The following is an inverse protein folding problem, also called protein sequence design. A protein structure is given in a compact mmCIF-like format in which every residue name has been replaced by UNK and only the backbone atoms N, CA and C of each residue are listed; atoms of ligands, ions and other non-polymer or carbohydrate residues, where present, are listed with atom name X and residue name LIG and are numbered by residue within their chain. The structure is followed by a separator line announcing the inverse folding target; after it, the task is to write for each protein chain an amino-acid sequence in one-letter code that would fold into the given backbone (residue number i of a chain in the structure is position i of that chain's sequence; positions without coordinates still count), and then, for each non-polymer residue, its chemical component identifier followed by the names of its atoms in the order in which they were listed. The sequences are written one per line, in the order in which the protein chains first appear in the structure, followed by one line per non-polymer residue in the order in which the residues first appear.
data_IF_736143304624
#
_entry.id   IF_736143304624
#
_cell.length_a   1.000
_cell.length_b   1.000
_cell.length_c   1.000
_cell.angle_alpha   90.00
_cell.angle_beta   90.00
_cell.angle_gamma   90.00
#
_symmetry.space_group_name_H-M   'P 1'
#
loop_
_entity.id
_entity.type
_entity.pdbx_description
1 polymer ?
#
# COMPACT_ATOMS: atom_id res chain seq x y z
N UNK A 1 20.26 37.21 10.81
CA UNK A 1 20.83 37.75 10.27
C UNK A 1 21.35 37.87 9.08
N UNK A 2 19.96 37.96 7.98
CA UNK A 2 19.78 37.57 6.71
C UNK A 2 20.07 39.37 5.68
N UNK A 3 19.53 40.06 6.89
CA UNK A 3 19.38 41.60 6.31
C UNK A 3 20.20 42.42 6.18
N UNK A 4 21.52 42.14 6.78
CA UNK A 4 22.38 43.21 6.84
C UNK A 4 23.35 43.18 5.33
N UNK A 5 23.68 42.15 4.50
CA UNK A 5 24.21 41.61 3.05
C UNK A 5 23.48 42.48 1.90
N UNK A 6 22.23 43.15 2.18
CA UNK A 6 21.67 43.82 0.98
C UNK A 6 22.01 45.68 0.79
N UNK A 7 22.86 46.03 1.39
CA UNK A 7 23.52 47.21 0.87
C UNK A 7 24.28 47.80 0.62
N UNK A 8 25.05 47.27 -0.17
CA UNK A 8 26.21 47.41 -1.37
C UNK A 8 25.73 47.77 -2.72
N UNK A 9 24.98 46.88 -2.89
CA UNK A 9 24.27 46.91 -4.28
C UNK A 9 23.30 48.11 -4.16
N UNK A 10 22.62 48.49 -3.29
CA UNK A 10 21.40 49.71 -3.15
C UNK A 10 22.90 50.96 -3.40
N UNK A 11 23.95 50.89 -2.58
CA UNK A 11 24.53 52.23 -2.70
C UNK A 11 25.65 52.29 -4.62
N UNK A 12 25.62 51.40 -5.45
CA UNK A 12 25.66 51.30 -6.75
C UNK A 12 25.02 52.38 -7.20
N UNK A 13 25.59 52.73 -8.28
CA UNK A 13 24.51 54.41 -8.66
C UNK A 13 24.05 53.84 -9.46
N UNK A 14 22.92 54.35 -10.08
CA UNK A 14 21.29 53.39 -10.71
C UNK A 14 21.57 53.38 -12.25
N UNK A 15 23.00 54.53 -12.72
CA UNK A 15 23.03 54.07 -14.24
C UNK A 15 23.90 53.26 -14.37
N UNK A 16 24.65 53.10 -13.33
CA UNK A 16 25.71 51.17 -13.45
C UNK A 16 24.91 50.46 -13.33
N UNK A 17 24.18 50.44 -12.46
CA UNK A 17 22.90 49.19 -12.13
C UNK A 17 22.08 48.69 -13.91
N UNK A 18 22.06 50.09 -14.23
CA UNK A 18 21.13 49.86 -15.54
C UNK A 18 22.48 49.37 -16.60
N UNK A 19 23.31 49.82 -16.81
CA UNK A 19 24.54 49.68 -17.78
C UNK A 19 25.01 48.09 -17.62
N UNK A 20 24.91 47.42 -16.36
CA UNK A 20 25.31 46.27 -16.09
C UNK A 20 24.54 45.47 -16.67
N UNK A 21 22.79 45.56 -16.09
CA UNK A 21 21.80 44.85 -17.10
C UNK A 21 21.61 45.17 -18.19
N UNK A 22 21.91 45.96 -19.18
CA UNK A 22 22.04 45.94 -20.41
C UNK A 22 22.60 45.33 -20.51
N UNK A 23 23.88 45.19 -20.48
CA UNK A 23 25.39 44.24 -21.22
C UNK A 23 25.30 42.87 -20.98
N UNK A 24 24.55 42.45 -19.41
CA UNK A 24 24.05 41.19 -18.97
C UNK A 24 23.32 40.67 -19.87
N UNK A 25 22.35 41.40 -20.48
CA UNK A 25 21.20 41.29 -21.38
C UNK A 25 21.58 40.30 -22.92
N UNK A 26 22.34 41.60 -23.43
CA UNK A 26 22.52 41.53 -24.25
C UNK A 26 23.82 40.11 -24.49
N UNK A 27 24.32 39.67 -23.81
CA UNK A 27 25.02 38.65 -23.76
C UNK A 27 24.36 37.31 -23.36
N UNK A 28 22.90 37.37 -22.80
CA UNK A 28 22.55 36.35 -22.55
C UNK A 28 22.25 35.11 -23.51
N UNK A 29 21.84 35.56 -24.88
CA UNK A 29 21.80 34.61 -25.84
C UNK A 29 23.73 33.69 -26.32
N UNK A 30 24.10 34.11 -26.31
CA UNK A 30 25.46 33.68 -26.50
C UNK A 30 25.84 32.62 -25.22
N UNK A 31 26.29 33.10 -23.93
CA UNK A 31 25.98 32.52 -22.66
C UNK A 31 24.99 31.32 -22.62
N UNK A 32 24.07 31.39 -22.42
CA UNK A 32 23.00 30.35 -22.52
C UNK A 32 23.51 28.83 -23.51
N UNK A 33 24.18 29.64 -25.00
CA UNK A 33 24.44 28.29 -25.73
C UNK A 33 25.93 27.66 -25.25
N UNK A 34 26.92 28.62 -24.77
CA UNK A 34 28.09 28.30 -24.58
C UNK A 34 28.13 27.41 -23.02
N UNK A 35 26.62 27.93 -22.12
CA UNK A 35 26.50 26.67 -20.61
C UNK A 35 25.84 25.41 -21.32
N UNK A 36 24.91 25.48 -22.36
CA UNK A 36 24.33 24.33 -22.99
C UNK A 36 25.45 23.41 -23.62
N UNK A 37 26.33 24.36 -24.42
CA UNK A 37 27.77 23.48 -24.83
C UNK A 37 28.66 22.75 -24.11
N UNK A 38 28.64 23.37 -22.64
CA UNK A 38 29.84 22.78 -20.99
C UNK A 38 28.73 21.61 -21.06
N UNK A 39 27.55 21.85 -20.43
CA UNK A 39 26.46 20.57 -20.22
C UNK A 39 26.59 19.68 -21.20
N UNK A 40 26.25 19.83 -22.24
CA UNK A 40 26.33 18.47 -23.31
C UNK A 40 27.63 17.59 -23.02
N UNK A 41 28.91 19.02 -22.95
CA UNK A 41 30.12 17.91 -22.83
C UNK A 41 30.52 17.19 -21.50
N UNK A 42 29.79 17.64 -20.33
CA UNK A 42 30.29 16.94 -19.15
C UNK A 42 29.03 15.89 -19.04
N UNK A 43 27.96 16.13 -19.28
CA UNK A 43 26.64 15.47 -19.22
C UNK A 43 25.68 14.79 -20.44
N UNK A 44 26.45 14.27 -21.76
CA UNK A 44 25.96 13.68 -22.76
C UNK A 44 25.14 12.91 -22.57
N UNK A 45 24.80 12.08 -21.83
CA UNK A 45 23.74 10.97 -21.24
C UNK A 45 21.90 11.67 -21.06
N UNK A 46 22.28 13.32 -21.11
CA UNK A 46 21.30 14.28 -20.77
C UNK A 46 20.36 14.21 -22.08
N UNK A 47 18.74 13.60 -21.83
CA UNK A 47 18.27 13.86 -23.43
C UNK A 47 17.81 15.24 -23.94
N UNK A 48 18.52 15.68 -25.33
CA UNK A 48 18.15 16.61 -26.12
C UNK A 48 16.40 16.47 -26.76
N UNK A 49 15.76 17.61 -25.63
CA UNK A 49 14.01 16.95 -25.14
C UNK A 49 13.97 19.09 -26.39
N UNK A 50 13.46 18.60 -27.78
CA UNK A 50 12.80 20.19 -28.67
C UNK A 50 11.79 20.25 -27.76
N UNK A 51 11.65 21.32 -28.03
CA UNK A 51 10.79 22.49 -27.83
C UNK A 51 9.18 22.33 -29.09
N UNK A 52 8.37 23.26 -29.00
CA UNK A 52 7.18 23.02 -30.15
C UNK A 52 7.72 23.89 -31.28
N UNK A 53 8.86 24.36 -31.36
CA UNK A 53 9.51 25.23 -32.32
C UNK A 53 11.12 24.55 -33.03
N UNK A 54 11.53 23.49 -31.91
CA UNK A 54 12.39 22.60 -32.49
C UNK A 54 13.85 22.62 -31.46
N UNK A 55 13.63 24.07 -30.97
CA UNK A 55 14.73 24.18 -29.68
C UNK A 55 14.94 23.56 -28.89
N UNK A 56 16.33 23.37 -28.41
CA UNK A 56 16.39 22.65 -26.65
C UNK A 56 15.51 23.49 -25.79
N UNK A 57 14.61 22.51 -24.94
CA UNK A 57 14.22 23.14 -24.05
C UNK A 57 15.68 23.42 -22.62
N UNK A 58 16.50 23.19 -22.65
CA UNK A 58 17.01 23.27 -22.03
C UNK A 58 17.76 24.34 -22.25
N UNK A 59 18.27 24.99 -23.51
CA UNK A 59 18.28 26.40 -24.04
C UNK A 59 17.76 27.32 -23.53
N UNK A 60 16.12 26.93 -23.81
CA UNK A 60 15.06 28.44 -23.82
C UNK A 60 15.13 28.22 -21.84
N UNK A 61 15.33 27.13 -21.60
CA UNK A 61 15.38 27.43 -19.61
C UNK A 61 16.37 28.15 -19.47
N UNK A 62 17.85 27.93 -19.65
CA UNK A 62 18.97 28.94 -19.26
C UNK A 62 19.04 29.96 -20.14
N UNK A 63 18.23 30.14 -20.75
CA UNK A 63 18.25 32.16 -21.16
C UNK A 63 17.02 32.41 -20.44
N UNK A 64 15.48 31.77 -20.31
CA UNK A 64 14.71 32.22 -19.17
C UNK A 64 15.20 32.49 -17.75
N UNK A 65 16.08 31.59 -17.72
CA UNK A 65 17.06 31.83 -16.40
C UNK A 65 17.81 33.11 -15.78
N UNK A 66 18.62 33.37 -16.92
CA UNK A 66 19.75 34.39 -17.29
C UNK A 66 19.05 35.77 -17.12
N UNK A 67 17.94 36.22 -18.06
CA UNK A 67 17.02 37.12 -18.29
C UNK A 67 16.44 37.39 -16.56
N UNK A 68 15.52 35.80 -16.39
CA UNK A 68 14.88 36.29 -15.23
C UNK A 68 15.79 36.85 -13.75
N UNK A 69 17.23 36.40 -13.75
CA UNK A 69 18.36 36.53 -12.82
C UNK A 69 18.56 38.30 -12.89
N UNK A 70 18.82 38.73 -14.12
CA UNK A 70 19.08 39.80 -14.45
C UNK A 70 18.15 40.87 -14.27
N UNK A 71 16.73 40.62 -14.36
CA UNK A 71 15.69 41.46 -14.27
C UNK A 71 15.31 41.68 -12.86
N UNK A 72 15.33 40.31 -12.16
CA UNK A 72 15.79 40.45 -11.02
C UNK A 72 16.60 41.48 -9.65
N UNK A 73 17.37 41.64 -10.63
CA UNK A 73 18.67 42.45 -9.92
C UNK A 73 18.37 44.00 -9.80
N UNK A 74 17.56 44.49 -11.53
CA UNK A 74 16.82 45.88 -11.54
C UNK A 74 15.57 45.99 -10.99
N UNK A 75 14.75 45.17 -10.16
CA UNK A 75 13.63 45.36 -10.08
C UNK A 75 13.63 45.61 -8.73
N UNK A 76 14.67 45.67 -7.55
CA UNK A 76 14.65 45.87 -6.27
C UNK A 76 14.62 44.68 -5.41
N UNK A 77 14.70 44.58 -3.83
CA UNK A 77 14.37 43.58 -3.41
C UNK A 77 13.34 43.46 -2.90
N UNK A 78 12.10 44.03 -2.99
CA UNK A 78 10.53 43.56 -2.70
C UNK A 78 9.68 42.99 -3.54
N UNK A 79 10.39 42.30 -4.76
CA UNK A 79 9.47 41.09 -5.35
C UNK A 79 10.09 40.04 -5.35
N UNK A 80 8.60 39.44 -5.28
CA UNK A 80 9.19 37.87 -4.91
C UNK A 80 9.53 37.12 -6.11
N UNK A 81 11.24 36.29 -5.70
CA UNK A 81 11.67 35.35 -6.72
C UNK A 81 10.69 34.67 -7.37
N UNK A 82 10.05 34.60 -8.49
CA UNK A 82 9.55 34.08 -9.27
C UNK A 82 10.21 33.06 -9.87
N UNK A 83 10.51 31.98 -10.24
CA UNK A 83 11.25 31.35 -10.51
C UNK A 83 10.57 30.44 -11.99
N UNK A 84 10.61 30.39 -13.20
CA UNK A 84 10.71 29.48 -14.46
C UNK A 84 9.55 28.66 -14.10
N UNK A 85 8.61 28.17 -14.77
CA UNK A 85 7.75 26.47 -14.17
C UNK A 85 8.96 26.09 -15.31
N UNK A 86 9.60 26.83 -16.11
CA UNK A 86 10.57 25.10 -16.99
C UNK A 86 11.38 24.47 -15.67
N UNK A 87 11.78 24.78 -14.53
CA UNK A 87 12.52 24.03 -13.35
C UNK A 87 11.46 22.94 -12.56
N UNK A 88 10.19 23.20 -12.65
CA UNK A 88 9.10 22.01 -12.06
C UNK A 88 9.37 21.09 -13.06
N UNK A 89 9.26 21.30 -14.62
CA UNK A 89 9.02 20.57 -15.55
C UNK A 89 10.24 19.43 -15.84
N UNK A 90 11.33 20.26 -15.91
CA UNK A 90 12.55 19.67 -15.47
C UNK A 90 12.93 18.38 -14.24
N UNK A 91 12.31 19.18 -13.57
CA UNK A 91 12.30 17.80 -12.06
C UNK A 91 10.90 16.64 -12.43
N UNK A 92 10.16 17.09 -12.91
CA UNK A 92 8.84 16.10 -13.48
C UNK A 92 9.55 14.97 -14.36
N UNK A 93 10.22 16.12 -15.39
CA UNK A 93 10.50 14.68 -16.27
C UNK A 93 11.50 14.10 -15.52
N UNK A 94 12.49 13.73 -14.79
CA UNK A 94 13.61 12.84 -14.00
C UNK A 94 12.57 12.04 -13.57
N UNK A 95 11.80 12.64 -12.39
CA UNK A 95 10.69 12.05 -11.87
C UNK A 95 10.24 10.89 -12.35
N UNK A 96 9.51 11.24 -13.56
CA UNK A 96 8.57 10.18 -14.66
C UNK A 96 9.30 9.00 -15.21
N UNK A 97 10.92 9.17 -15.24
CA UNK A 97 11.82 8.71 -15.96
C UNK A 97 12.47 8.15 -14.78
N UNK A 98 11.94 7.93 -13.24
CA UNK A 98 12.83 7.49 -12.06
C UNK A 98 14.25 7.29 -11.87
N UNK A 99 14.79 8.62 -12.45
CA UNK A 99 16.06 9.12 -12.53
C UNK A 99 16.48 10.19 -11.56
N UNK A 100 17.63 10.27 -10.84
CA UNK A 100 18.20 11.05 -9.42
C UNK A 100 18.44 12.51 -9.97
N UNK A 101 17.59 13.04 -9.09
CA UNK A 101 17.84 14.81 -9.46
C UNK A 101 19.53 15.46 -9.12
N UNK A 102 20.05 14.35 -8.67
CA UNK A 102 21.84 14.61 -9.04
C UNK A 102 22.16 15.12 -9.85
N UNK A 103 22.20 14.79 -11.33
CA UNK A 103 22.23 15.47 -12.28
C UNK A 103 22.01 16.85 -12.42
N UNK A 104 21.03 16.53 -12.50
CA UNK A 104 20.08 17.56 -12.54
C UNK A 104 20.92 19.09 -12.08
N UNK A 105 20.83 19.16 -10.39
CA UNK A 105 21.42 20.09 -9.49
C UNK A 105 22.77 19.86 -9.97
N UNK A 106 23.88 19.04 -10.53
CA UNK A 106 25.31 18.95 -11.18
C UNK A 106 25.20 20.40 -11.92
N UNK A 107 24.20 20.09 -13.39
CA UNK A 107 24.08 20.98 -14.12
C UNK A 107 23.78 22.13 -14.25
N UNK A 108 22.84 22.28 -13.08
CA UNK A 108 22.66 23.98 -12.46
C UNK A 108 23.83 24.45 -11.67
N UNK A 109 24.37 23.84 -10.76
CA UNK A 109 25.71 24.22 -10.34
C UNK A 109 26.79 25.09 -11.76
N UNK A 110 26.70 24.34 -12.48
CA UNK A 110 27.49 24.50 -13.56
C UNK A 110 26.99 25.60 -14.45
N UNK A 111 25.91 25.62 -14.67
CA UNK A 111 25.62 26.82 -15.34
C UNK A 111 25.41 28.06 -14.42
N UNK A 112 25.33 28.01 -13.06
CA UNK A 112 25.71 29.10 -12.14
C UNK A 112 26.86 29.08 -11.98
N UNK A 113 28.18 28.83 -12.28
CA UNK A 113 29.48 28.64 -12.04
C UNK A 113 30.05 29.57 -13.58
N UNK A 114 29.33 29.55 -14.44
CA UNK A 114 29.69 29.61 -16.28
C UNK A 114 29.17 31.30 -16.26
N UNK A 115 27.68 31.12 -15.61
CA UNK A 115 27.29 32.48 -15.37
C UNK A 115 28.10 33.84 -14.59
N UNK A 116 27.96 33.26 -13.27
CA UNK A 116 29.16 33.78 -12.42
C UNK A 116 30.40 34.09 -13.01
N UNK A 117 31.14 33.85 -13.53
CA UNK A 117 32.05 33.86 -14.61
C UNK A 117 32.16 35.34 -15.16
N UNK A 118 30.96 35.37 -16.26
CA UNK A 118 30.98 36.40 -17.25
C UNK A 118 30.13 37.60 -16.50
N UNK A 119 29.40 37.31 -15.58
CA UNK A 119 28.55 38.76 -14.68
C UNK A 119 29.72 39.40 -14.12
N UNK A 120 30.91 38.64 -13.89
CA UNK A 120 32.25 39.23 -12.82
C UNK A 120 32.51 40.11 -14.25
N UNK A 121 33.27 39.63 -15.09
CA UNK A 121 33.68 39.82 -16.19
C UNK A 121 33.12 41.37 -16.54
N UNK A 122 31.55 41.25 -17.05
CA UNK A 122 30.61 42.49 -17.19
C UNK A 122 31.08 43.56 -15.87
N UNK A 123 30.93 43.12 -14.78
CA UNK A 123 31.10 44.00 -13.66
C UNK A 123 32.20 45.22 -13.46
N UNK A 124 33.61 43.80 -13.88
CA UNK A 124 34.72 45.11 -14.05
C UNK A 124 34.76 46.10 -14.52
N UNK A 125 33.96 45.94 -16.32
CA UNK A 125 34.34 46.35 -17.55
C UNK A 125 33.17 47.52 -16.98
N UNK A 126 32.20 47.38 -16.12
CA UNK A 126 30.90 48.92 -15.48
C UNK A 126 31.68 48.98 -14.38
N UNK A 127 33.17 48.87 -13.65
CA UNK A 127 33.46 49.39 -12.33
C UNK A 127 32.45 49.20 -11.70
N UNK A 128 31.42 48.00 -11.27
CA UNK A 128 30.98 47.93 -10.21
C UNK A 128 32.08 48.00 -8.76
N UNK A 129 31.35 48.18 -7.99
CA UNK A 129 32.15 48.11 -6.65
C UNK A 129 32.22 46.40 -6.45
N UNK A 130 33.63 46.08 -5.57
CA UNK A 130 33.88 44.48 -5.24
C UNK A 130 32.50 44.30 -4.05
N UNK A 131 32.40 44.92 -3.02
CA UNK A 131 31.28 44.41 -2.25
C UNK A 131 30.06 43.99 -2.86
N UNK A 132 29.53 45.15 -3.81
CA UNK A 132 28.03 44.67 -4.65
C UNK A 132 28.14 43.63 -5.60
N UNK A 133 29.52 42.98 -6.36
CA UNK A 133 29.96 42.09 -6.51
C UNK A 133 29.73 40.75 -6.00
N UNK A 134 29.85 40.98 -4.28
CA UNK A 134 29.92 39.92 -3.51
C UNK A 134 28.64 39.25 -3.45
N UNK A 135 27.38 40.53 -2.91
CA UNK A 135 26.61 40.35 -2.74
C UNK A 135 25.37 39.87 -4.30
N UNK A 136 25.66 40.31 -4.96
CA UNK A 136 25.71 39.34 -6.38
C UNK A 136 26.00 37.91 -6.76
N UNK A 137 27.08 37.40 -6.05
CA UNK A 137 27.59 36.27 -5.82
C UNK A 137 26.28 35.41 -4.76
N UNK A 138 26.21 36.23 -3.74
CA UNK A 138 24.85 35.40 -2.87
C UNK A 138 23.75 35.37 -3.39
N UNK A 139 23.31 36.59 -4.27
CA UNK A 139 22.05 36.11 -4.55
C UNK A 139 22.03 35.77 -5.77
N UNK A 140 23.23 35.20 -6.55
CA UNK A 140 23.13 34.10 -7.58
C UNK A 140 22.79 32.39 -7.09
N UNK A 141 23.14 32.18 -5.71
CA UNK A 141 23.30 30.98 -4.89
C UNK A 141 21.57 31.06 -4.17
N UNK A 142 21.17 32.06 -3.99
CA UNK A 142 20.26 32.30 -3.00
C UNK A 142 19.08 31.82 -4.29
N UNK A 143 19.35 31.98 -5.81
CA UNK A 143 18.60 31.77 -6.97
C UNK A 143 18.85 30.49 -7.19
N UNK A 144 19.61 29.88 -7.13
CA UNK A 144 19.81 28.62 -7.52
C UNK A 144 19.38 27.59 -6.63
N UNK A 145 19.09 27.94 -5.28
CA UNK A 145 18.37 27.09 -4.51
C UNK A 145 17.02 26.95 -4.69
N UNK A 146 16.36 28.27 -5.10
CA UNK A 146 15.34 28.76 -5.64
C UNK A 146 15.06 27.67 -7.02
N UNK A 147 15.98 27.15 -7.99
CA UNK A 147 16.32 26.88 -9.04
C UNK A 147 15.46 24.95 -8.39
N UNK A 148 16.61 24.41 -7.70
CA UNK A 148 16.65 23.09 -7.03
C UNK A 148 15.42 22.79 -6.15
N UNK A 149 14.58 23.68 -5.09
CA UNK A 149 13.83 23.61 -5.14
C UNK A 149 12.19 23.49 -5.73
N UNK A 150 12.38 24.30 -6.90
CA UNK A 150 11.20 24.30 -8.10
C UNK A 150 11.13 23.12 -8.49
N UNK A 151 12.39 22.27 -8.92
CA UNK A 151 12.81 20.97 -9.71
C UNK A 151 12.64 19.58 -8.83
N UNK A 152 12.50 19.90 -7.69
CA UNK A 152 12.18 18.84 -6.11
C UNK A 152 10.98 18.98 -6.04
N UNK A 153 10.05 20.37 -6.30
CA UNK A 153 8.90 20.35 -6.00
C UNK A 153 8.35 19.41 -7.37
N UNK A 154 8.66 19.78 -8.93
CA UNK A 154 8.02 18.59 -10.02
C UNK A 154 8.30 17.47 -9.86
N UNK A 155 9.40 16.66 -9.30
CA UNK A 155 9.97 15.69 -8.82
C UNK A 155 9.22 14.86 -8.05
N UNK A 156 8.68 15.43 -7.13
CA UNK A 156 7.88 14.76 -6.15
C UNK A 156 6.34 15.12 -6.27
N UNK A 157 5.90 15.82 -6.56
CA UNK A 157 4.65 15.72 -7.62
C UNK A 157 4.18 14.70 -8.81
N UNK A 158 5.16 14.34 -9.65
CA UNK A 158 5.55 13.45 -10.67
C UNK A 158 5.21 12.05 -9.79
N UNK A 159 6.19 11.62 -8.63
CA UNK A 159 6.78 9.98 -8.12
C UNK A 159 5.56 10.32 -7.48
N UNK A 160 4.79 11.11 -6.51
CA UNK A 160 3.51 11.20 -5.97
C UNK A 160 2.11 10.86 -7.05
N UNK A 161 2.07 11.17 -8.10
CA UNK A 161 1.42 10.91 -9.18
C UNK A 161 1.55 9.56 -9.75
N UNK A 162 2.68 9.13 -10.23
CA UNK A 162 2.73 7.81 -10.34
C UNK A 162 2.68 6.63 -9.26
N UNK A 163 2.99 6.82 -8.11
CA UNK A 163 2.76 6.16 -6.65
C UNK A 163 1.13 6.21 -7.18
N UNK A 164 0.37 6.96 -7.04
CA UNK A 164 -1.35 6.57 -6.96
C UNK A 164 -2.00 6.27 -8.31
N UNK A 165 -0.82 6.12 -9.13
CA UNK A 165 -1.70 5.53 -10.29
C UNK A 165 -1.12 4.07 -10.46
N UNK A 166 -0.21 3.82 -9.83
CA UNK A 166 0.03 2.28 -9.72
C UNK A 166 -0.76 1.59 -8.56
N UNK A 167 -0.77 2.66 -7.46
CA UNK A 167 -1.91 1.86 -6.46
C UNK A 167 -3.19 1.72 -6.73
N UNK A 168 -3.72 2.78 -7.87
CA UNK A 168 -4.70 2.60 -8.85
C UNK A 168 -5.37 1.45 -9.02
N UNK A 169 -4.07 1.23 -10.25
CA UNK A 169 -3.85 -0.12 -11.11
C UNK A 169 -3.95 -1.18 -10.39
N UNK A 170 -3.35 -1.58 -9.53
CA UNK A 170 -3.07 -2.66 -8.23
C UNK A 170 -4.38 -2.93 -7.73
N UNK A 171 -5.17 -1.68 -7.09
CA UNK A 171 -6.64 -2.27 -6.84
C UNK A 171 -7.51 -2.77 -7.86
N UNK A 172 -7.65 -1.76 -8.77
CA UNK A 172 -8.21 -2.53 -9.60
C UNK A 172 -8.13 -4.16 -10.30
N UNK A 173 -6.89 -4.31 -10.42
CA UNK A 173 -6.31 -5.43 -10.35
C UNK A 173 -6.50 -6.50 -9.24
N UNK A 174 -6.69 -6.33 -8.06
CA UNK A 174 -7.30 -6.89 -7.33
C UNK A 174 -8.41 -6.85 -6.86
N UNK A 175 -9.61 -6.25 -7.70
CA UNK A 175 -11.02 -6.14 -7.96
C UNK A 175 -11.78 -7.12 -8.94
N UNK A 176 -10.49 -7.62 -9.86
CA UNK A 176 -11.12 -7.84 -10.89
C UNK A 176 -10.64 -9.44 -10.44
N UNK A 177 -9.49 -9.93 -10.02
CA UNK A 177 -9.36 -11.29 -9.31
C UNK A 177 -10.35 -11.73 -8.04
N UNK A 178 -11.16 -10.57 -7.67
CA UNK A 178 -12.16 -10.96 -6.04
C UNK A 178 -13.86 -11.18 -6.84
N UNK A 179 -13.80 -10.16 -8.38
CA UNK A 179 -15.24 -10.66 -9.03
C UNK A 179 -15.29 -11.47 -9.91
N UNK A 180 -14.07 -12.25 -10.22
CA UNK A 180 -14.11 -13.42 -10.91
C UNK A 180 -15.16 -13.73 -11.85
N UNK A 181 -14.88 -14.46 -13.16
CA UNK A 181 -15.77 -14.78 -13.68
C UNK A 181 -17.27 -15.64 -13.04
N UNK A 182 -18.07 -15.08 -12.52
CA UNK A 182 -19.06 -15.90 -12.52
C UNK A 182 -19.57 -16.67 -13.28
N UNK A 183 -19.06 -17.91 -13.43
CA UNK A 183 -19.39 -18.85 -14.36
C UNK A 183 -18.77 -18.76 -15.71
N UNK A 184 -17.65 -19.16 -15.85
CA UNK A 184 -16.79 -19.55 -17.14
C UNK A 184 -17.73 -20.08 -17.97
N UNK A 185 -18.32 -19.42 -19.38
CA UNK A 185 -18.47 -20.59 -20.17
C UNK A 185 -17.54 -20.77 -20.75
N UNK A 186 -17.19 -22.51 -20.89
CA UNK A 186 -16.36 -23.40 -21.34
C UNK A 186 -16.35 -22.58 -22.79
N UNK A 187 -15.39 -22.11 -23.17
CA UNK A 187 -14.58 -22.11 -24.78
C UNK A 187 -13.96 -20.37 -25.19
N UNK A 188 -13.46 -19.80 -24.02
CA UNK A 188 -12.86 -18.54 -24.26
C UNK A 188 -11.14 -18.97 -23.25
N UNK A 189 -10.41 -20.05 -24.13
CA UNK A 189 -9.02 -20.15 -23.56
C UNK A 189 -7.95 -19.86 -23.87
N UNK A 190 -7.48 -19.05 -24.03
CA UNK A 190 -5.86 -18.71 -24.32
C UNK A 190 -5.08 -20.20 -23.88
N UNK A 191 -4.06 -21.10 -24.15
CA UNK A 191 -3.63 -21.67 -23.84
C UNK A 191 -3.29 -21.89 -21.99
N UNK A 192 -3.08 -20.87 -21.48
CA UNK A 192 -2.88 -20.71 -19.74
C UNK A 192 -4.60 -20.67 -19.29
N UNK A 193 -5.37 -20.34 -19.69
CA UNK A 193 -6.43 -20.01 -19.12
C UNK A 193 -6.47 -18.62 -18.60
N UNK A 194 -5.82 -17.55 -18.73
CA UNK A 194 -5.86 -16.29 -17.36
C UNK A 194 -6.37 -15.42 -19.10
N UNK A 195 -7.20 -14.69 -18.47
CA UNK A 195 -7.84 -13.67 -19.27
C UNK A 195 -6.65 -12.87 -19.97
N UNK A 196 -6.49 -12.44 -21.15
CA UNK A 196 -5.98 -11.18 -21.60
C UNK A 196 -5.83 -9.82 -20.66
N UNK A 197 -6.74 -9.41 -20.51
CA UNK A 197 -7.06 -8.00 -19.80
C UNK A 197 -6.19 -8.05 -18.62
N UNK A 198 -6.43 -9.36 -17.72
CA UNK A 198 -5.38 -9.60 -16.30
C UNK A 198 -4.42 -9.43 -16.39
N UNK A 199 -3.58 -10.27 -17.55
CA UNK A 199 -2.40 -10.20 -17.70
C UNK A 199 -2.16 -8.72 -18.14
N UNK A 200 -2.17 -8.31 -19.02
CA UNK A 200 -1.97 -6.39 -19.10
C UNK A 200 -1.66 -5.88 -18.13
N UNK A 201 -3.34 -6.21 -17.14
CA UNK A 201 -3.32 -5.01 -16.12
C UNK A 201 -2.29 -5.09 -15.21
N UNK A 202 -1.79 -6.84 -14.65
CA UNK A 202 -0.32 -6.99 -14.12
C UNK A 202 0.87 -6.74 -14.88
N UNK A 203 1.00 -6.82 -16.05
CA UNK A 203 2.49 -6.34 -16.95
C UNK A 203 2.11 -4.71 -16.49
N UNK A 204 1.49 -3.98 -16.84
CA UNK A 204 1.37 -2.52 -16.45
C UNK A 204 1.80 -2.48 -14.94
N UNK A 205 1.40 -2.91 -13.67
CA UNK A 205 2.03 -2.71 -12.65
C UNK A 205 3.70 -3.52 -12.24
N UNK A 206 4.00 -4.04 -12.92
CA UNK A 206 5.24 -5.02 -13.05
C UNK A 206 4.61 -6.21 -12.39
N UNK A 207 3.51 -6.93 -11.99
CA UNK A 207 2.80 -7.81 -11.46
C UNK A 207 3.41 -8.87 -12.20
N UNK A 208 4.11 -10.27 -11.71
CA UNK A 208 4.27 -11.78 -12.26
C UNK A 208 2.98 -12.29 -12.03
N UNK A 209 2.86 -13.01 -12.96
CA UNK A 209 1.02 -13.39 -12.21
C UNK A 209 1.67 -14.87 -11.73
N UNK A 210 1.43 -15.28 -10.46
CA UNK A 210 1.72 -16.55 -9.88
C UNK A 210 0.60 -17.36 -10.44
N UNK A 211 1.42 -19.01 -10.12
CA UNK A 211 0.26 -19.86 -10.15
C UNK A 211 -1.01 -20.28 -9.37
N UNK A 212 -0.87 -19.65 -8.27
CA UNK A 212 -1.33 -20.01 -6.95
C UNK A 212 -1.12 -18.61 -6.09
N UNK A 213 -2.16 -18.48 -5.19
CA UNK A 213 -2.33 -17.10 -4.34
C UNK A 213 -3.20 -17.90 -3.16
N UNK A 214 -3.06 -16.98 -1.89
CA UNK A 214 -3.56 -16.83 -0.53
C UNK A 214 -4.01 -15.52 -0.64
N UNK A 215 -5.13 -14.88 -0.38
CA UNK A 215 -6.07 -13.56 0.09
C UNK A 215 -6.26 -13.19 1.55
N UNK A 216 -5.44 -12.58 2.16
CA UNK A 216 -5.50 -12.18 3.90
C UNK A 216 -6.44 -10.67 3.93
N UNK A 217 -6.73 -10.95 4.75
CA UNK A 217 -8.43 -9.49 4.96
C UNK A 217 -7.57 -9.81 6.44
N UNK A 218 -7.39 -8.20 6.61
CA UNK A 218 -6.96 -7.70 7.96
C UNK A 218 -8.27 -6.85 8.61
N UNK A 219 -8.06 -6.70 10.20
CA UNK A 219 -8.27 -5.64 11.04
C UNK A 219 -7.90 -4.72 11.06
N UNK A 220 -8.54 -3.06 10.90
CA UNK A 220 -7.86 -1.92 11.46
C UNK A 220 -7.33 -2.07 12.96
N UNK A 221 -6.26 -2.23 13.30
CA UNK A 221 -6.09 -1.53 14.87
C UNK A 221 -6.70 -0.68 15.39
N UNK A 222 -7.23 -0.94 16.54
CA UNK A 222 -7.83 0.27 16.93
C UNK A 222 -7.12 1.18 17.51
N UNK A 223 -5.47 1.85 17.46
CA UNK A 223 -4.09 2.52 17.46
C UNK A 223 -3.81 2.72 15.97
N UNK A 224 -3.11 3.85 15.20
CA UNK A 224 -2.50 3.99 14.32
C UNK A 224 -1.49 2.84 14.38
N UNK A 225 -1.86 1.88 13.19
CA UNK A 225 -0.75 0.76 13.17
C UNK A 225 0.20 1.54 11.80
N UNK A 226 1.22 1.25 11.77
CA UNK A 226 2.17 1.03 10.28
C UNK A 226 1.76 -0.24 9.27
N UNK A 227 1.58 0.42 8.00
CA UNK A 227 0.66 -0.27 7.44
C UNK A 227 1.70 -1.55 7.25
N UNK A 228 1.75 -2.73 6.81
CA UNK A 228 1.99 -3.64 6.79
C UNK A 228 3.34 -3.85 5.53
N UNK A 229 4.41 -4.04 6.32
CA UNK A 229 5.84 -3.73 5.55
C UNK A 229 6.10 -5.40 4.38
N UNK A 230 4.95 -5.21 3.44
CA UNK A 230 5.03 -6.44 2.48
C UNK A 230 6.35 -6.80 1.40
N UNK A 231 6.07 -7.87 0.91
CA UNK A 231 7.16 -8.23 -0.20
C UNK A 231 6.53 -7.06 -1.25
N UNK A 232 7.79 -6.91 -2.02
CA UNK A 232 7.38 -6.30 -3.12
C UNK A 232 6.33 -6.93 -4.58
N UNK A 233 6.21 -8.18 -4.03
CA UNK A 233 4.94 -9.26 -5.15
C UNK A 233 3.74 -9.46 -4.30
N UNK A 234 3.98 -8.79 -3.43
CA UNK A 234 2.56 -8.68 -3.02
C UNK A 234 1.47 -7.88 -3.01
N UNK A 235 0.41 -8.11 -3.55
CA UNK A 235 -0.79 -6.99 -3.30
C UNK A 235 -1.41 -6.56 -2.12
N UNK A 236 -0.97 -5.36 -1.92
CA UNK A 236 -1.59 -4.53 -0.33
C UNK A 236 -2.49 -3.68 -1.27
N UNK A 237 -4.33 -3.78 -0.56
CA UNK A 237 -4.75 -2.78 -0.07
C UNK A 237 -5.19 -2.33 1.05
N UNK A 238 -4.76 -1.10 1.44
CA UNK A 238 -5.24 -0.12 2.62
C UNK A 238 -5.91 0.93 1.97
N UNK A 239 -6.76 0.89 1.88
CA UNK A 239 -7.93 2.12 1.29
C UNK A 239 -8.80 1.17 1.65
N UNK A 240 -9.08 0.39 1.39
CA UNK A 240 -10.56 -0.87 1.83
C UNK A 240 -11.20 -0.41 3.09
N UNK A 241 -12.28 -0.49 3.45
CA UNK A 241 -12.93 -0.37 4.56
C UNK A 241 -12.07 -1.62 5.53
N UNK A 242 -12.33 -3.19 5.14
CA UNK A 242 -11.14 -4.49 5.73
C UNK A 242 -9.91 -4.20 4.95
N UNK A 243 -8.94 -3.57 5.19
CA UNK A 243 -7.49 -4.21 4.54
C UNK A 243 -7.10 -5.30 3.48
N UNK A 244 -6.83 -5.24 2.80
CA UNK A 244 -6.41 -6.56 2.11
C UNK A 244 -4.93 -6.83 1.24
N UNK A 245 -4.58 -8.37 1.15
CA UNK A 245 -3.30 -8.95 0.86
C UNK A 245 -3.75 -9.97 -0.44
N UNK A 246 -3.15 -9.70 -1.22
CA UNK A 246 -3.14 -10.68 -2.37
C UNK A 246 -1.47 -11.56 -2.16
N UNK A 247 -1.55 -12.74 -1.74
CA UNK A 247 -0.31 -13.11 -1.30
C UNK A 247 0.12 -14.17 -2.58
N UNK A 248 1.46 -14.12 -3.51
CA UNK A 248 1.61 -14.71 -4.29
C UNK A 248 2.35 -16.39 -4.26
N UNK A 249 2.30 -17.83 -4.21
CA UNK A 249 3.21 -18.51 -3.93
C UNK A 249 3.24 -18.83 -2.48
N UNK A 250 1.30 -19.08 -1.65
CA UNK A 250 1.48 -18.10 -0.04
C UNK A 250 2.39 -20.13 0.63
N UNK A 251 2.32 -20.91 -0.06
CA UNK A 251 3.37 -22.09 0.18
C UNK A 251 4.56 -22.42 0.30
N UNK A 252 4.84 -21.24 -0.36
CA UNK A 252 6.45 -21.35 -0.72
C UNK A 252 6.71 -21.34 0.85
N UNK A 253 8.53 -21.88 0.96
CA UNK A 253 9.20 -22.13 1.89
C UNK A 253 9.88 -20.70 2.48
N UNK A 254 9.32 -20.11 3.64
CA UNK A 254 9.36 -18.85 4.46
C UNK A 254 8.60 -18.22 4.39
N UNK A 255 7.16 -18.01 3.47
CA UNK A 255 6.72 -17.22 2.96
C UNK A 255 5.73 -16.91 4.09
N UNK A 256 4.78 -17.85 4.47
CA UNK A 256 4.31 -17.99 6.15
C UNK A 256 4.69 -17.05 7.43
N UNK A 257 5.83 -17.05 7.68
CA UNK A 257 7.16 -16.38 8.79
C UNK A 257 7.38 -14.79 8.40
N UNK A 258 7.21 -14.79 6.49
CA UNK A 258 7.28 -13.35 6.57
C UNK A 258 6.32 -12.42 6.51
N UNK A 259 5.25 -13.17 6.13
CA UNK A 259 3.68 -12.84 6.41
C UNK A 259 3.50 -12.35 7.58
N UNK A 260 3.94 -12.97 8.43
CA UNK A 260 3.67 -13.02 10.08
C UNK A 260 3.85 -12.01 10.45
N UNK A 261 5.64 -11.44 10.24
CA UNK A 261 6.40 -10.19 10.61
C UNK A 261 6.02 -9.30 10.17
N UNK A 262 5.47 -9.08 8.63
CA UNK A 262 4.50 -8.11 7.62
C UNK A 262 3.65 -7.73 8.49
N UNK A 263 2.85 -8.55 8.88
CA UNK A 263 1.21 -8.11 9.09
C UNK A 263 1.27 -7.93 11.01
N UNK A 264 2.61 -8.02 11.61
CA UNK A 264 2.95 -7.99 13.02
C UNK A 264 2.19 -6.75 13.61
N UNK A 265 1.51 -6.68 14.74
CA UNK A 265 0.68 -5.83 15.41
C UNK A 265 -0.81 -5.74 14.39
N UNK A 266 -1.20 -6.20 13.37
CA UNK A 266 -2.73 -6.56 12.89
C UNK A 266 -3.06 -7.86 12.86
N UNK A 267 -4.63 -7.61 13.60
CA UNK A 267 -5.20 -8.84 13.29
C UNK A 267 -6.03 -9.12 12.04
N UNK A 268 -6.45 -10.71 11.52
CA UNK A 268 -7.11 -10.77 10.15
C UNK A 268 -6.96 -11.95 10.60
N UNK A 269 -6.86 -12.69 8.98
CA UNK A 269 -7.17 -13.97 8.48
C UNK A 269 -6.53 -13.76 7.13
N UNK A 270 -6.30 -14.76 7.00
CA UNK A 270 -5.44 -15.90 5.05
C UNK A 270 -6.25 -16.59 5.09
N UNK A 271 -7.17 -16.77 4.11
CA UNK A 271 -7.28 -17.72 2.98
C UNK A 271 -7.16 -18.87 2.52
N UNK A 272 -7.28 -19.79 1.77
CA UNK A 272 -6.80 -20.86 1.75
C UNK A 272 -5.58 -21.13 0.53
N UNK A 273 -4.60 -21.55 -0.25
CA UNK A 273 -3.96 -21.45 -1.31
C UNK A 273 -4.73 -21.73 -2.08
N UNK A 274 -5.24 -20.95 -3.32
CA UNK A 274 -5.76 -21.48 -4.50
C UNK A 274 -5.79 -21.18 -6.05
N UNK A 275 -5.79 -21.56 -7.15
CA UNK A 275 -5.77 -21.17 -8.18
C UNK A 275 -5.97 -19.57 -8.37
N UNK A 276 -5.09 -18.83 -9.16
CA UNK A 276 -5.10 -17.38 -9.14
C UNK A 276 -6.27 -16.84 -9.56
N UNK A 277 -7.06 -17.65 -10.70
CA UNK A 277 -8.12 -16.99 -10.54
C UNK A 277 -9.75 -17.32 -10.00
N UNK A 278 -9.19 -18.51 -9.03
CA UNK A 278 -9.93 -18.87 -7.28
C UNK A 278 -9.87 -17.50 -6.71
N UNK A 279 -9.21 -16.28 -6.71
CA UNK A 279 -8.91 -15.94 -5.67
C UNK A 279 -9.86 -15.51 -4.89
N UNK A 280 -11.35 -15.30 -4.89
CA UNK A 280 -12.54 -14.67 -4.48
C UNK A 280 -12.30 -15.92 -3.71
N UNK A 281 -12.26 -17.25 -3.58
CA UNK A 281 -12.64 -18.24 -2.98
C UNK A 281 -12.06 -17.95 -1.56
N UNK A 282 -10.56 -17.48 -2.04
CA UNK A 282 -9.62 -17.67 -0.76
C UNK A 282 -10.47 -15.97 0.44
N UNK A 283 -10.81 -15.10 -0.35
CA UNK A 283 -11.23 -13.95 0.06
C UNK A 283 -12.76 -14.01 0.67
N UNK A 284 -13.31 -15.20 0.24
CA UNK A 284 -14.64 -15.14 0.91
C UNK A 284 -14.53 -16.04 2.47
N UNK A 285 -13.26 -17.12 1.99
CA UNK A 285 -12.86 -17.24 3.42
C UNK A 285 -12.20 -16.84 4.59
N UNK A 286 -11.33 -15.68 4.10
CA UNK A 286 -10.40 -14.97 4.92
C UNK A 286 -11.57 -14.00 5.84
N UNK A 287 -12.61 -13.69 5.09
CA UNK A 287 -13.24 -12.40 5.15
C UNK A 287 -14.67 -12.97 6.00
N UNK A 288 -15.39 -14.67 6.38
CA UNK A 288 -15.53 -15.12 7.22
C UNK A 288 -15.02 -15.59 8.58
N UNK A 289 -13.44 -15.80 8.74
CA UNK A 289 -13.15 -15.72 9.69
C UNK A 289 -12.51 -14.70 10.19
N UNK A 290 -11.89 -13.51 9.90
CA UNK A 290 -12.53 -11.81 10.57
C UNK A 290 -13.81 -11.32 10.87
N UNK A 291 -15.06 -12.16 10.13
CA UNK A 291 -15.99 -11.78 10.87
C UNK A 291 -16.33 -12.42 12.05
N UNK A 292 -15.99 -13.98 12.16
CA UNK A 292 -16.00 -14.63 13.95
C UNK A 292 -15.14 -14.01 14.48
N UNK A 293 -13.73 -13.14 14.13
CA UNK A 293 -12.44 -12.85 14.58
C UNK A 293 -13.43 -11.69 15.70
N UNK A 294 -14.24 -10.79 14.74
CA UNK A 294 -15.02 -9.27 15.46
C UNK A 294 -16.22 -9.61 16.29
N UNK A 295 -16.62 -10.76 16.14
CA UNK A 295 -17.66 -11.70 17.14
C UNK A 295 -17.06 -11.92 18.49
N UNK A 296 -15.71 -12.41 18.54
CA UNK A 296 -14.98 -13.02 19.75
C UNK A 296 -14.83 -14.47 19.53
N UNK A 297 -15.60 -15.21 18.53
CA UNK A 297 -15.70 -16.53 18.42
C UNK A 297 -14.15 -17.17 17.66
N UNK A 298 -13.39 -16.45 17.42
CA UNK A 298 -11.95 -17.10 17.14
C UNK A 298 -10.44 -15.81 17.48
N UNK A 299 -9.81 -16.42 17.61
CA UNK A 299 -8.74 -15.31 19.22
C UNK A 299 -8.46 -13.85 17.77
N UNK A 300 -8.12 -13.33 18.37
CA UNK A 300 -7.57 -11.68 17.71
C UNK A 300 -6.14 -11.86 17.81
N UNK A 301 -5.90 -10.50 17.96
CA UNK A 301 -4.08 -10.59 17.80
C UNK A 301 -3.12 -11.29 16.81
N UNK A 302 -3.54 -11.82 16.03
CA UNK A 302 -2.72 -12.33 14.39
C UNK A 302 -3.20 -12.50 13.30
N UNK A 303 -2.10 -13.14 12.19
CA UNK A 303 -2.79 -13.22 10.84
C UNK A 303 -3.59 -15.17 11.06
N UNK A 304 -4.25 -15.09 11.65
CA UNK A 304 -5.11 -16.29 11.64
C UNK A 304 -5.30 -17.17 9.95
N UNK A 305 -4.70 -18.58 9.87
CA UNK A 305 -4.78 -19.31 9.00
C UNK A 305 -6.54 -20.02 9.13
N UNK A 306 -7.34 -19.83 7.62
CA UNK A 306 -8.35 -20.70 7.71
C UNK A 306 -8.43 -21.78 7.77
N UNK A 307 -7.53 -22.38 7.20
CA UNK A 307 -7.61 -23.74 7.31
C UNK A 307 -7.10 -24.47 8.34
N UNK A 308 -6.62 -23.90 9.26
CA UNK A 308 -6.49 -24.68 10.74
C UNK A 308 -8.11 -23.99 11.44
N UNK A 309 -9.08 -23.28 11.20
CA UNK A 309 -10.10 -23.15 11.61
C UNK A 309 -11.57 -23.65 10.75
N UNK A 310 -11.26 -24.37 10.01
CA UNK A 310 -11.90 -24.70 9.53
C UNK A 310 -13.44 -25.39 9.68
N UNK A 311 -13.42 -26.37 10.80
CA UNK A 311 -15.02 -26.28 11.83
C UNK A 311 -15.62 -24.93 12.03
N UNK A 312 -15.08 -23.97 12.49
CA UNK A 312 -15.53 -22.74 13.05
C UNK A 312 -16.63 -22.15 11.95
N UNK A 313 -15.46 -21.78 10.32
CA UNK A 313 -15.83 -21.50 9.19
C UNK A 313 -17.28 -22.03 8.87
N UNK A 314 -17.05 -23.62 8.72
CA UNK A 314 -18.32 -24.20 8.08
C UNK A 314 -19.74 -24.11 9.22
N UNK A 315 -19.33 -24.39 10.47
CA UNK A 315 -20.43 -24.47 11.35
C UNK A 315 -21.02 -23.07 11.74
N UNK A 316 -20.13 -21.99 12.04
CA UNK A 316 -20.64 -20.36 12.58
C UNK A 316 -21.76 -19.47 11.32
N UNK A 317 -20.67 -19.82 9.96
CA UNK A 317 -22.12 -18.66 9.41
C UNK A 317 -23.14 -18.73 8.50
N UNK A 318 -23.44 -20.23 8.75
CA UNK A 318 -24.91 -19.92 8.72
C UNK A 318 -25.98 -20.17 9.82
N UNK A 319 -25.76 -18.65 10.53
CA UNK A 319 -26.05 -18.59 11.83
C UNK A 319 -27.90 -19.05 12.00
N UNK A 320 -28.66 -18.27 11.30
CA UNK A 320 -30.08 -18.43 11.75
C UNK A 320 -30.35 -20.08 11.44
N UNK A 321 -29.57 -20.94 10.40
CA UNK A 321 -29.94 -22.41 9.98
C UNK A 321 -29.43 -23.03 11.12
N UNK A 322 -28.44 -23.09 11.76
CA UNK A 322 -27.63 -23.49 13.15
C UNK A 322 -28.53 -23.29 14.07
N UNK A 323 -28.93 -22.00 14.47
CA UNK A 323 -30.06 -21.25 15.50
C UNK A 323 -30.86 -22.14 15.49
N UNK A 324 -31.90 -22.00 14.27
CA UNK A 324 -32.88 -23.19 13.87
C UNK A 324 -33.09 -24.49 14.28
N UNK A 325 -31.69 -25.27 13.62
CA UNK A 325 -31.69 -26.63 13.60
C UNK A 325 -31.45 -26.92 15.74
N UNK A 326 -30.53 -25.87 15.88
CA UNK A 326 -30.15 -26.18 17.81
C UNK A 326 -31.53 -26.08 18.46
N UNK A 327 -32.05 -25.20 17.96
CA UNK A 327 -33.38 -24.91 18.96
C UNK A 327 -34.44 -26.24 18.58
N UNK A 328 -34.83 -27.16 17.14
CA UNK A 328 -35.47 -28.16 16.96
C UNK A 328 -34.60 -29.46 17.71
N UNK A 329 -33.25 -29.61 17.76
CA UNK A 329 -32.93 -30.91 18.11
C UNK A 329 -32.07 -30.75 19.64
N UNK A 330 -31.77 -29.95 20.56
CA UNK A 330 -32.15 -29.69 21.73
C UNK A 330 -32.91 -29.30 22.66
N UNK A 331 -34.45 -28.80 22.15
CA UNK A 331 -35.58 -28.68 22.62
C UNK A 331 -35.36 -29.53 23.73
N UNK A 332 -35.46 -30.98 23.70
CA UNK A 332 -35.75 -31.56 24.59
C UNK A 332 -34.96 -31.63 26.04
N UNK A 333 -33.69 -31.02 26.24
CA UNK A 333 -32.99 -30.06 27.01
C UNK A 333 -33.02 -28.77 27.85
N UNK A 334 -34.39 -28.36 27.32
CA UNK A 334 -34.96 -27.26 27.80
C UNK A 334 -35.70 -27.31 29.11
N UNK A 335 -36.36 -28.77 29.22
CA UNK A 335 -37.05 -29.22 30.24
C UNK A 335 -36.21 -29.82 32.12
N UNK A 336 -34.76 -29.36 31.51
CA UNK A 336 -33.88 -29.70 32.75
C UNK A 336 -33.41 -28.87 33.28
N UNK A 337 -33.56 -27.80 33.43
CA UNK A 337 -32.79 -26.67 34.20
C UNK A 337 -31.19 -26.41 33.48
N UNK A 338 -31.17 -25.19 33.00
CA UNK A 338 -29.78 -24.47 32.45
C UNK A 338 -28.36 -25.60 32.93
N UNK A 339 -28.19 -25.39 34.17
CA UNK A 339 -27.05 -26.16 34.60
C UNK A 339 -26.82 -27.44 34.25
N UNK A 340 -28.40 -29.10 34.48
CA UNK A 340 -28.87 -30.00 34.56
C UNK A 340 -28.26 -30.10 32.57
N UNK A 341 -29.12 -29.27 31.99
CA UNK A 341 -28.82 -29.50 30.55
C UNK A 341 -27.74 -29.26 29.69
N UNK A 342 -26.99 -28.37 30.58
CA UNK A 342 -25.14 -28.11 29.81
C UNK A 342 -24.86 -29.19 30.11
N UNK A 343 -24.75 -30.37 31.13
CA UNK A 343 -23.97 -31.15 31.47
C UNK A 343 -24.21 -32.69 31.03
N UNK A 344 -25.65 -32.60 30.35
CA UNK A 344 -26.00 -33.40 29.17
C UNK A 344 -25.84 -33.38 28.02
N UNK A 345 -25.67 -32.10 27.44
CA UNK A 345 -25.39 -31.69 26.33
C UNK A 345 -23.76 -31.83 26.03
N UNK A 346 -22.44 -32.03 27.40
CA UNK A 346 -21.27 -32.08 27.08
C UNK A 346 -21.20 -33.60 27.21
N UNK A 347 -22.07 -34.36 27.89
CA UNK A 347 -22.17 -35.87 27.68
C UNK A 347 -22.16 -36.44 26.68
N UNK A 348 -23.84 -35.64 26.17
CA UNK A 348 -24.07 -36.13 24.52
C UNK A 348 -23.09 -36.38 23.86
N UNK A 349 -22.55 -34.85 23.72
CA UNK A 349 -21.22 -34.28 22.24
C UNK A 349 -20.17 -35.30 22.43
N UNK A 350 -19.45 -35.07 23.86
CA UNK A 350 -18.60 -36.21 24.40
C UNK A 350 -18.99 -37.92 23.52
N UNK A 351 -19.95 -38.24 24.11
CA UNK A 351 -19.93 -39.60 23.94
C UNK A 351 -20.78 -39.42 22.17
N UNK A 352 -20.79 -38.88 21.42
CA UNK A 352 -21.13 -38.91 19.93
C UNK A 352 -19.74 -38.65 19.19
N UNK A 353 -19.17 -38.06 19.60
CA UNK A 353 -17.15 -37.75 19.40
C UNK A 353 -16.42 -38.91 19.64
N UNK A 354 -17.23 -39.87 20.85
CA UNK A 354 -16.15 -40.86 21.03
C UNK A 354 -16.74 -42.49 20.60
N UNK A 355 -15.89 -43.12 19.76
CA UNK A 355 -16.17 -44.27 19.59
C UNK A 355 -16.78 -45.41 20.33
N UNK A 356 -16.06 -44.90 21.80
CA UNK A 356 -16.02 -45.90 22.77
C UNK A 356 -16.90 -45.96 23.97
N UNK A 357 -16.91 -46.50 24.90
CA UNK A 357 -17.96 -46.82 26.06
C UNK A 357 -17.88 -45.78 27.08
N UNK A 358 -18.77 -45.61 27.92
CA UNK A 358 -19.04 -45.41 29.37
C UNK A 358 -17.41 -44.64 30.09
N UNK A 359 -16.29 -45.71 29.87
CA UNK A 359 -14.92 -45.34 30.24
C UNK A 359 -13.97 -44.31 29.50
N UNK A 360 -14.25 -44.27 28.12
CA UNK A 360 -13.81 -43.53 27.54
C UNK A 360 -14.43 -42.00 27.79
N UNK A 361 -15.76 -41.61 27.61
CA UNK A 361 -16.41 -40.95 27.80
C UNK A 361 -15.93 -40.03 29.16
N UNK A 362 -15.81 -40.75 29.64
CA UNK A 362 -15.87 -40.43 31.88
C UNK A 362 -14.00 -39.90 31.51
N UNK A 363 -13.06 -40.43 30.56
CA UNK A 363 -11.57 -40.30 30.95
C UNK A 363 -12.00 -38.37 30.33
N UNK A 364 -12.75 -38.28 29.18
CA UNK A 364 -12.66 -37.12 28.30
C UNK A 364 -12.95 -35.88 29.40
N UNK A 365 -14.44 -36.45 30.13
CA UNK A 365 -14.81 -35.44 30.72
C UNK A 365 -14.42 -34.74 32.47
N UNK A 366 -13.53 -35.97 32.48
CA UNK A 366 -13.12 -35.81 33.84
C UNK A 366 -13.74 -36.00 35.39
N UNK A 367 -14.95 -37.18 35.01
CA UNK A 367 -16.10 -37.64 36.14
C UNK A 367 -15.52 -39.02 36.00
N UNK A 368 -16.67 -40.11 37.07
CA UNK A 368 -16.47 -41.15 37.03
C UNK A 368 -17.37 -42.02 35.94
N UNK A 369 -17.37 -43.08 35.37
CA UNK A 369 -17.82 -43.94 34.49
C UNK A 369 -19.17 -44.06 34.85
N UNK A 370 -20.08 -44.38 35.85
CA UNK A 370 -21.42 -44.34 36.52
C UNK A 370 -21.74 -42.89 36.52
N UNK A 371 -21.26 -41.61 36.57
CA UNK A 371 -21.56 -40.56 35.93
C UNK A 371 -22.20 -40.38 34.71
N UNK A 372 -21.33 -41.30 33.76
CA UNK A 372 -21.44 -41.17 32.60
C UNK A 372 -23.13 -41.79 32.29
N UNK A 373 -23.03 -43.27 32.53
CA UNK A 373 -23.81 -44.37 32.45
C UNK A 373 -25.15 -43.42 32.61
N UNK A 374 -25.15 -42.70 34.10
CA UNK A 374 -26.60 -42.00 34.35
C UNK A 374 -26.82 -41.27 33.45
N UNK A 375 -25.89 -40.06 33.15
CA UNK A 375 -26.48 -39.47 31.92
C UNK A 375 -26.92 -39.74 30.83
N UNK A 376 -26.67 -41.27 30.32
CA UNK A 376 -26.43 -41.46 29.04
C UNK A 376 -28.08 -41.93 28.93
N UNK A 377 -28.21 -42.37 30.18
CA UNK A 377 -29.85 -42.36 30.37
C UNK A 377 -30.79 -42.08 30.37
N UNK A 378 -30.61 -40.72 31.16
CA UNK A 378 -31.31 -39.26 31.07
C UNK A 378 -31.32 -38.83 29.76
N UNK A 379 -30.55 -39.40 28.80
CA UNK A 379 -30.70 -38.29 27.38
C UNK A 379 -30.73 -39.67 26.40
N UNK A 380 -31.05 -41.00 26.86
CA UNK A 380 -32.19 -42.19 25.67
C UNK A 380 -33.37 -41.63 25.87
N UNK A 381 -33.22 -41.33 27.34
CA UNK A 381 -34.99 -41.19 28.33
C UNK A 381 -35.45 -40.00 27.11
N UNK A 382 -34.79 -38.69 26.94
CA UNK A 382 -34.87 -37.51 26.44
C UNK A 382 -35.32 -37.87 24.71
N UNK A 383 -34.01 -38.34 24.14
CA UNK A 383 -34.57 -38.28 22.58
C UNK A 383 -35.09 -39.47 22.04
N UNK A 384 -35.40 -40.58 22.90
CA UNK A 384 -35.96 -42.40 22.70
C UNK A 384 -34.86 -42.57 21.56
N UNK A 385 -35.93 -43.25 20.41
CA UNK A 385 -35.06 -43.74 19.37
C UNK A 385 -34.38 -42.87 18.71
N UNK A 386 -34.50 -41.30 18.70
CA UNK A 386 -34.04 -40.13 17.65
C UNK A 386 -32.17 -40.90 17.90
N UNK A 387 -31.86 -40.95 19.34
CA UNK A 387 -30.57 -40.73 19.63
C UNK A 387 -29.61 -42.30 18.68
N UNK A 388 -30.39 -42.98 18.08
CA UNK A 388 -29.55 -44.16 17.53
C UNK A 388 -29.97 -44.00 16.06
N UNK A 389 -30.73 -42.87 15.25
CA UNK A 389 -30.33 -42.65 13.90
C UNK A 389 -29.59 -42.04 13.62
N UNK A 390 -28.70 -42.54 12.27
CA UNK A 390 -27.86 -41.79 11.97
C UNK A 390 -27.47 -40.17 11.61
N UNK A 391 -28.73 -40.00 10.94
CA UNK A 391 -29.24 -38.27 10.38
C UNK A 391 -29.34 -37.50 11.48
N UNK A 392 -29.89 -38.24 12.70
CA UNK A 392 -30.36 -37.31 13.88
C UNK A 392 -29.20 -37.04 14.53
N UNK A 393 -27.92 -38.56 14.78
CA UNK A 393 -27.11 -37.84 15.76
C UNK A 393 -26.13 -37.05 14.93
N UNK A 394 -25.89 -36.76 13.54
CA UNK A 394 -25.06 -35.83 12.90
C UNK A 394 -25.67 -34.86 12.97
N UNK A 395 -26.98 -34.42 13.43
CA UNK A 395 -27.43 -33.10 13.67
C UNK A 395 -26.94 -32.79 15.01
N UNK A 396 -27.29 -33.21 16.05
CA UNK A 396 -27.04 -33.31 17.39
C UNK A 396 -25.53 -32.67 17.69
N UNK A 397 -24.41 -33.26 16.42
CA UNK A 397 -22.92 -33.90 16.74
C UNK A 397 -23.13 -32.53 16.58
N UNK A 398 -23.43 -31.70 15.10
CA UNK A 398 -23.32 -30.65 14.81
C UNK A 398 -23.71 -29.60 15.19
N UNK A 399 -25.02 -29.66 15.64
CA UNK A 399 -25.45 -28.37 16.79
C UNK A 399 -24.88 -28.39 17.95
N UNK A 400 -24.17 -29.45 18.81
CA UNK A 400 -23.59 -29.47 19.88
C UNK A 400 -22.12 -28.67 19.88
N UNK A 401 -21.48 -29.20 18.27
CA UNK A 401 -20.19 -28.76 18.45
C UNK A 401 -20.28 -26.80 17.79
N UNK A 402 -21.38 -26.76 16.96
CA UNK A 402 -21.25 -24.96 17.20
C UNK A 402 -21.25 -24.49 18.58
N UNK A 403 -22.48 -25.29 19.21
CA UNK A 403 -22.67 -24.52 20.74
C UNK A 403 -21.36 -24.29 21.86
N UNK A 404 -20.43 -25.45 21.63
CA UNK A 404 -18.87 -25.48 22.11
C UNK A 404 -18.04 -24.09 21.52
N UNK A 405 -17.94 -24.04 19.92
CA UNK A 405 -17.49 -23.11 19.23
C UNK A 405 -18.18 -21.96 19.94
N UNK A 406 -19.12 -21.76 20.05
CA UNK A 406 -20.24 -20.37 20.49
C UNK A 406 -19.19 -20.15 22.03
N UNK A 407 -18.69 -20.70 22.49
CA UNK A 407 -18.25 -21.31 24.07
C UNK A 407 -19.76 -21.59 25.67
N UNK A 408 -20.84 -21.60 24.49
CA UNK A 408 -21.98 -22.05 25.11
C UNK A 408 -21.75 -23.58 25.91
N UNK A 409 -20.83 -24.42 25.68
CA UNK A 409 -20.38 -25.53 26.27
C UNK A 409 -18.99 -25.59 26.43
N UNK A 410 -18.41 -25.85 28.08
CA UNK A 410 -17.33 -25.34 28.18
C UNK A 410 -16.89 -27.01 28.42
#
# INVERSE_FOLDING_TARGET
MVTAVRSAWREVPPYQVRQFAARALEEVPALAQDILREIRHAYPQLPVVPDEFGESRALVGIRQSLEHFVAHLTAGPDRPHVHPRVFQEFGRGEGLQGRSLDVLQAVYRLGVRLAWRRLAEIGQQVAIPAPAMYELAESGYEYLDGLVAESVRGYAEAAARQAGERLRLQRRLMEQLFTGPARRRRGAGTADGVPPALAERAAAIGWTLPARVAVAVLLRPAREAVAPAVAPDVLLDMESERPRMVVPEPDAPGRRELLARAAAGWSGAIGPAVPLLDAAKSLRWAGAAVDLTERGLLPAGELLQCTEHTEALVLLPPEELIEDLTRRRLAPLDSCGPAHGRRLAETLLAWLETRGGAPEVAARLGVHPQTVRYRLRQIRELWGAEIDDPDRRFELELVLRARRLRGDLS
#
